data_IF_553259012919
#
_entry.id   IF_553259012919
#
_cell.length_a   1.000
_cell.length_b   1.000
_cell.length_c   1.000
_cell.angle_alpha   90.00
_cell.angle_beta   90.00
_cell.angle_gamma   90.00
#
_symmetry.space_group_name_H-M   'P 1'
#
loop_
_entity.id
_entity.type
_entity.pdbx_description
1 polymer ?
#
# COMPACT_ATOMS: atom_id res chain seq x y z
N UNK A 1 4.91 -5.14 21.97
CA UNK A 1 3.66 -5.71 21.49
C UNK A 1 4.52 -6.12 19.80
N UNK A 2 4.81 -6.99 19.55
CA UNK A 2 5.24 -7.57 18.42
C UNK A 2 3.80 -8.26 17.43
N UNK A 3 4.42 -8.35 16.18
CA UNK A 3 3.51 -8.63 14.96
C UNK A 3 3.92 -10.09 14.37
N UNK A 4 3.20 -11.11 14.22
CA UNK A 4 3.81 -12.25 12.63
C UNK A 4 3.31 -11.71 11.37
N UNK A 5 4.17 -11.88 10.81
CA UNK A 5 3.28 -11.79 9.37
C UNK A 5 3.77 -13.50 8.86
N UNK A 6 2.80 -13.38 8.67
CA UNK A 6 2.09 -15.16 8.25
C UNK A 6 1.85 -15.07 6.41
N UNK A 7 2.34 -14.26 5.66
CA UNK A 7 1.84 -14.64 4.13
C UNK A 7 0.50 -14.57 3.63
N UNK A 8 -0.50 -14.05 5.13
CA UNK A 8 -1.89 -13.73 4.42
C UNK A 8 -2.80 -12.36 4.18
N UNK A 9 -1.73 -11.24 4.48
CA UNK A 9 -2.08 -10.33 4.37
C UNK A 9 -2.85 -10.28 3.46
N UNK A 10 -4.18 -9.12 3.56
CA UNK A 10 -5.18 -9.13 2.29
C UNK A 10 -4.57 -8.17 1.26
N UNK A 11 -3.95 -6.75 1.36
CA UNK A 11 -3.45 -6.48 0.65
C UNK A 11 -1.49 -7.23 -0.29
N UNK A 12 -0.97 -7.30 0.63
CA UNK A 12 0.61 -8.26 -0.19
C UNK A 12 0.58 -9.71 0.20
N UNK A 13 -0.23 -10.34 0.96
CA UNK A 13 0.12 -11.77 1.05
C UNK A 13 -0.38 -12.51 -0.02
N UNK A 14 0.85 -13.30 0.12
CA UNK A 14 0.75 -14.29 -1.18
C UNK A 14 0.09 -15.67 -1.00
N UNK A 15 -0.58 -16.21 0.56
CA UNK A 15 -1.29 -17.23 0.40
C UNK A 15 -2.51 -16.92 1.03
N UNK A 16 -3.18 -15.36 0.86
CA UNK A 16 -4.22 -15.05 0.76
C UNK A 16 -5.04 -15.08 -0.83
N UNK A 17 -5.99 -16.06 -1.11
CA UNK A 17 -6.45 -16.31 -2.12
C UNK A 17 -7.18 -15.52 -2.42
N UNK A 18 -7.89 -14.01 -1.69
CA UNK A 18 -8.88 -13.31 -2.07
C UNK A 18 -8.47 -11.87 -2.06
N UNK A 19 -6.65 -12.23 -1.46
CA UNK A 19 -6.11 -10.74 -0.94
C UNK A 19 -5.92 -10.14 -2.66
N UNK A 20 -5.25 -8.70 -2.42
CA UNK A 20 -4.87 -8.61 -3.76
C UNK A 20 -3.27 -8.73 -4.08
N UNK A 21 -2.72 -9.01 -3.39
CA UNK A 21 -1.19 -9.71 -3.64
C UNK A 21 -0.54 -8.95 -4.24
N UNK A 22 -0.61 -7.29 -3.98
CA UNK A 22 0.48 -6.46 -4.65
C UNK A 22 1.76 -7.03 -4.03
N UNK A 23 2.67 -6.80 -5.12
CA UNK A 23 3.94 -7.03 -5.09
C UNK A 23 4.86 -5.55 -4.89
N UNK A 24 5.56 -4.67 -3.91
CA UNK A 24 5.95 -3.87 -4.00
C UNK A 24 7.98 -4.10 -4.22
N UNK A 25 8.87 -3.35 -4.66
CA UNK A 25 9.70 -3.51 -5.42
C UNK A 25 10.62 -2.07 -4.76
N UNK A 26 11.38 -2.02 -3.79
CA UNK A 26 12.13 -1.01 -3.92
C UNK A 26 13.19 -0.14 -4.53
N UNK A 27 12.81 1.09 -5.04
CA UNK A 27 13.58 1.80 -6.43
C UNK A 27 14.48 3.13 -5.57
N UNK A 28 14.73 3.89 -6.39
CA UNK A 28 15.26 5.66 -5.82
C UNK A 28 13.76 5.98 -5.44
N UNK A 29 12.85 6.00 -6.12
CA UNK A 29 11.57 6.45 -5.87
C UNK A 29 10.80 5.88 -4.81
N UNK A 30 11.54 5.18 -3.99
CA UNK A 30 10.89 4.46 -3.11
C UNK A 30 10.43 2.93 -3.19
N UNK A 31 9.41 2.51 -2.34
CA UNK A 31 8.34 1.39 -2.59
C UNK A 31 7.52 1.47 -3.73
N UNK A 32 7.67 0.33 -4.81
CA UNK A 32 6.75 0.73 -5.78
C UNK A 32 6.28 -0.31 -6.40
N UNK A 33 4.57 -0.68 -6.64
CA UNK A 33 3.74 -1.91 -7.01
C UNK A 33 3.20 -0.88 -8.29
N UNK A 34 3.30 -1.85 -9.75
CA UNK A 34 1.95 -1.80 -10.83
C UNK A 34 1.35 -2.79 -10.53
N UNK A 35 -0.20 -2.12 -10.85
CA UNK A 35 -1.32 -2.91 -10.43
C UNK A 35 -2.08 -2.89 -10.89
N UNK A 36 -3.43 -3.62 -11.35
CA UNK A 36 -4.80 -3.48 -11.93
C UNK A 36 -5.50 -4.57 -10.90
N UNK A 37 -6.45 -3.16 -10.18
CA UNK A 37 -7.80 -3.82 -9.73
C UNK A 37 -8.42 -4.99 -9.95
N UNK A 38 -8.75 -6.01 -9.38
CA UNK A 38 -8.86 -7.26 -9.81
C UNK A 38 -10.62 -6.46 -9.85
N UNK A 39 -11.79 -7.02 -11.21
CA UNK A 39 -13.32 -7.01 -11.31
C UNK A 39 -14.14 -7.09 -10.06
N UNK A 40 -13.74 -8.06 -9.22
CA UNK A 40 -14.34 -8.47 -7.98
C UNK A 40 -14.14 -7.40 -6.89
N UNK A 41 -13.26 -6.29 -7.12
CA UNK A 41 -13.91 -4.97 -5.88
C UNK A 41 -14.39 -4.19 -6.75
N UNK A 42 -15.06 -4.24 -7.82
CA UNK A 42 -15.99 -2.80 -8.07
C UNK A 42 -16.78 -2.45 -7.07
N UNK A 43 -16.78 -0.97 -6.59
CA UNK A 43 -17.99 -0.43 -6.11
C UNK A 43 -19.07 0.09 -6.91
N UNK A 44 -19.22 1.26 -7.38
CA UNK A 44 -20.40 1.70 -8.65
C UNK A 44 -19.96 0.90 -10.16
N UNK A 45 -20.70 0.99 -10.57
CA UNK A 45 -20.44 0.23 -12.10
C UNK A 45 -19.30 0.69 -12.88
N UNK A 46 -18.22 -0.46 -13.04
CA UNK A 46 -16.76 0.41 -13.78
C UNK A 46 -16.12 0.81 -12.68
N UNK A 47 -16.31 1.10 -11.37
CA UNK A 47 -15.52 2.07 -10.57
C UNK A 47 -14.45 0.97 -9.61
N UNK A 48 -13.66 1.61 -9.30
CA UNK A 48 -12.82 0.76 -7.91
C UNK A 48 -13.51 1.19 -6.43
N UNK A 49 -14.13 0.59 -5.83
CA UNK A 49 -13.90 0.82 -4.11
C UNK A 49 -13.06 1.67 -3.63
N UNK A 50 -13.29 2.45 -3.32
CA UNK A 50 -12.15 3.60 -2.50
C UNK A 50 -11.58 2.73 -1.42
N UNK A 51 -12.50 2.26 -0.29
CA UNK A 51 -11.72 1.58 0.32
C UNK A 51 -10.66 0.64 -0.11
N UNK A 52 -10.93 0.05 -1.35
CA UNK A 52 -9.45 -0.48 -1.87
C UNK A 52 -8.41 0.57 -2.59
N UNK A 53 -8.52 1.53 -2.83
CA UNK A 53 -7.74 2.54 -3.32
C UNK A 53 -7.16 2.89 -1.83
N UNK A 54 -7.69 3.06 -0.69
CA UNK A 54 -7.20 3.19 0.35
C UNK A 54 -6.41 2.49 1.06
N UNK A 55 -6.77 0.62 0.90
CA UNK A 55 -5.99 -0.44 1.06
C UNK A 55 -4.78 -0.05 0.18
N UNK A 56 -4.63 0.09 -0.79
CA UNK A 56 -3.15 -0.07 -2.05
C UNK A 56 -2.43 1.47 -1.10
N UNK A 57 -3.26 2.23 -0.87
CA UNK A 57 -2.24 3.43 0.06
C UNK A 57 -1.67 2.93 0.95
N UNK A 58 -2.06 2.19 1.96
CA UNK A 58 -1.91 1.62 3.34
C UNK A 58 -1.12 0.54 3.22
N UNK A 59 -0.96 -0.37 2.13
CA UNK A 59 -0.22 -0.90 1.85
C UNK A 59 1.41 -0.69 1.26
N UNK A 60 1.26 1.03 0.64
CA UNK A 60 2.63 1.33 -0.25
C UNK A 60 3.48 1.73 1.30
N UNK A 61 2.52 2.70 2.04
CA UNK A 61 3.46 2.98 3.34
C UNK A 61 4.16 1.75 4.59
N UNK A 62 3.24 1.02 4.59
CA UNK A 62 3.54 -0.26 4.90
C UNK A 62 4.81 -0.47 4.63
N UNK A 63 4.77 -0.94 3.31
CA UNK A 63 5.82 -1.21 2.34
C UNK A 63 7.42 -0.19 2.73
N UNK A 64 6.93 0.93 2.71
CA UNK A 64 8.14 2.26 2.48
C UNK A 64 8.52 1.75 4.00
N UNK A 65 8.18 2.13 5.04
CA UNK A 65 8.91 1.31 6.63
C UNK A 65 9.18 0.19 6.45
N UNK A 66 8.86 -0.77 5.59
CA UNK A 66 9.45 -2.31 5.72
C UNK A 66 10.80 -1.93 4.82
N UNK A 67 10.94 -1.88 3.68
CA UNK A 67 11.80 -1.29 3.07
C UNK A 67 12.96 -0.55 3.63
N UNK A 68 13.00 0.51 4.60
CA UNK A 68 13.40 1.35 5.48
C UNK A 68 14.18 0.80 6.71
N UNK A 69 13.58 -0.84 7.06
CA UNK A 69 14.20 -1.43 8.05
C UNK A 69 13.17 -0.98 9.60
N UNK A 70 12.03 -0.69 9.25
CA UNK A 70 10.75 -0.38 9.98
C UNK A 70 9.69 -0.86 9.74
N UNK A 71 9.59 -1.83 9.87
CA UNK A 71 8.47 -2.87 10.15
C UNK A 71 7.32 -2.00 10.84
N UNK A 72 5.85 -2.40 10.73
CA UNK A 72 5.12 -1.08 11.79
C UNK A 72 3.87 -1.45 11.63
N UNK A 73 2.81 -1.09 12.20
CA UNK A 73 1.46 -1.21 12.46
C UNK A 73 1.37 0.53 11.83
N UNK A 74 0.12 0.67 10.71
CA UNK A 74 -0.38 1.85 10.66
C UNK A 74 -1.37 2.19 11.90
N UNK A 75 -1.04 3.67 12.32
CA UNK A 75 -1.02 4.47 12.92
C UNK A 75 -2.21 5.33 13.25
N UNK A 76 -2.01 6.03 11.94
CA UNK A 76 -3.30 7.20 11.40
C UNK A 76 -2.69 6.92 9.51
N UNK A 77 -3.32 6.76 8.65
CA UNK A 77 -4.01 7.25 7.48
C UNK A 77 -4.78 8.18 7.28
N UNK A 78 -4.33 9.13 6.40
CA UNK A 78 -5.12 10.52 5.72
C UNK A 78 -4.91 10.44 4.08
N UNK A 79 -6.16 10.46 3.77
CA UNK A 79 -6.43 9.94 2.25
C UNK A 79 -7.16 10.80 1.81
N UNK A 80 -6.64 11.56 0.52
CA UNK A 80 -6.86 12.24 -0.67
C UNK A 80 -7.45 11.53 -1.76
N UNK A 81 -8.29 11.55 -2.31
CA UNK A 81 -8.50 11.13 -3.14
C UNK A 81 -9.19 12.52 -4.47
N UNK A 82 -8.58 12.76 -5.50
CA UNK A 82 -8.04 13.13 -6.69
C UNK A 82 -9.62 12.95 -7.88
N UNK A 83 -9.32 11.75 -8.80
CA UNK A 83 -9.60 11.44 -9.44
C UNK A 83 -10.14 9.77 -9.24
N UNK A 84 -11.42 9.29 -10.00
CA UNK A 84 -11.80 7.96 -9.63
C UNK A 84 -11.04 7.30 -10.45
N UNK A 85 -11.25 5.77 -9.48
CA UNK A 85 -9.98 4.91 -10.53
C UNK A 85 -11.19 3.73 -11.56
N UNK A 86 -11.15 3.69 -12.15
CA UNK A 86 -11.77 2.60 -13.01
C UNK A 86 -11.47 0.93 -12.82
N UNK A 87 -12.39 0.22 -13.14
CA UNK A 87 -12.00 -1.08 -13.42
C UNK A 87 -11.05 -1.53 -14.63
N UNK A 88 -10.01 -2.41 -14.52
CA UNK A 88 -9.48 -2.65 -15.43
C UNK A 88 -8.20 -1.66 -15.75
N UNK A 89 -8.11 -0.12 -14.94
CA UNK A 89 -7.21 0.99 -15.54
C UNK A 89 -5.85 0.29 -14.86
N UNK A 90 -4.79 0.34 -15.25
CA UNK A 90 -3.74 0.03 -14.84
C UNK A 90 -2.73 1.25 -13.75
N UNK A 91 -2.20 1.08 -12.61
CA UNK A 91 -1.94 2.30 -11.69
C UNK A 91 -0.05 1.90 -11.41
N UNK A 92 -0.06 2.77 -10.85
CA UNK A 92 1.35 3.03 -9.76
C UNK A 92 1.21 3.31 -8.83
N UNK A 93 1.67 2.51 -7.57
CA UNK A 93 1.37 2.62 -6.33
C UNK A 93 3.20 2.84 -6.03
N UNK A 94 3.05 4.13 -5.01
CA UNK A 94 4.17 4.00 -4.64
C UNK A 94 4.51 4.55 -3.28
N UNK A 95 4.98 4.66 -2.48
CA UNK A 95 5.43 4.95 -0.75
C UNK A 95 6.38 5.23 -0.71
N UNK A 96 6.59 6.15 -0.01
CA UNK A 96 7.87 6.90 0.57
C UNK A 96 8.05 6.76 2.03
N UNK A 97 9.13 7.14 3.33
CA UNK A 97 9.72 7.34 4.13
C UNK A 97 9.72 9.21 3.99
N UNK A 98 9.31 10.02 4.48
CA UNK A 98 9.59 11.61 4.82
C UNK A 98 10.68 11.40 6.07
N UNK A 99 10.32 10.51 7.47
CA UNK A 99 11.17 10.78 8.09
C UNK A 99 10.71 9.69 9.22
N UNK A 100 11.82 9.00 10.00
CA UNK A 100 11.82 8.20 11.38
C UNK A 100 12.23 8.98 12.72
N UNK A 101 11.50 9.14 13.79
CA UNK A 101 11.51 9.65 14.90
C UNK A 101 11.38 8.52 16.03
N UNK A 102 12.24 8.17 16.82
CA UNK A 102 11.65 6.86 17.48
C UNK A 102 11.32 5.87 17.04
N UNK A 103 10.14 4.92 17.48
CA UNK A 103 9.18 4.20 16.64
C UNK A 103 8.22 4.40 15.87
N UNK A 104 8.17 6.11 15.80
CA UNK A 104 7.28 6.67 14.61
C UNK A 104 7.89 6.55 13.15
N UNK A 105 7.40 5.98 12.21
CA UNK A 105 7.29 6.29 10.82
C UNK A 105 6.78 6.94 10.13
N UNK A 106 6.88 8.34 9.43
CA UNK A 106 6.02 9.37 8.92
C UNK A 106 5.72 8.77 7.31
N UNK A 107 5.07 8.78 6.43
CA UNK A 107 5.20 8.09 5.04
C UNK A 107 4.43 8.95 4.14
N UNK A 108 4.66 8.99 3.09
CA UNK A 108 3.60 9.62 1.85
C UNK A 108 2.86 8.47 1.28
N UNK A 109 2.48 8.04 0.41
CA UNK A 109 1.94 7.38 -0.74
C UNK A 109 1.12 7.96 -2.12
N UNK A 110 1.02 7.39 -3.08
CA UNK A 110 0.75 8.13 -4.35
C UNK A 110 -0.07 6.59 -4.99
N UNK A 111 -0.89 6.83 -5.48
CA UNK A 111 -1.58 6.50 -6.89
C UNK A 111 -1.45 7.09 -8.02
N UNK A 112 -0.69 6.86 -9.70
CA UNK A 112 -1.05 7.36 -10.37
C UNK A 112 -1.35 6.41 -11.47
N UNK A 113 -2.53 6.88 -12.58
CA UNK A 113 -2.86 6.25 -13.52
C UNK A 113 -1.47 6.28 -14.43
N UNK A 114 -1.22 4.62 -14.68
CA UNK A 114 0.12 4.38 -15.80
C UNK A 114 -0.10 4.95 -17.24
N UNK A 115 -1.26 5.17 -17.74
CA UNK A 115 -1.47 5.45 -19.01
C UNK A 115 -1.13 6.78 -19.54
N UNK A 116 -1.60 7.71 -18.39
CA UNK A 116 -1.10 9.22 -18.61
C UNK A 116 -0.44 10.12 -17.42
N UNK A 117 -0.06 9.24 -16.27
CA UNK A 117 0.26 9.75 -15.45
C UNK A 117 -0.46 10.48 -14.37
N UNK A 118 -2.03 10.40 -14.42
CA UNK A 118 -2.80 11.37 -13.60
C UNK A 118 -2.95 10.74 -12.32
N UNK A 119 -2.79 11.58 -10.95
CA UNK A 119 -2.93 11.44 -9.93
C UNK A 119 -4.26 10.85 -9.51
N UNK A 120 -4.76 9.81 -9.14
CA UNK A 120 -6.05 9.25 -8.77
C UNK A 120 -5.89 9.40 -6.67
N UNK A 121 -4.98 9.09 -6.38
CA UNK A 121 -5.29 9.58 -4.78
C UNK A 121 -3.57 9.79 -4.30
N UNK A 122 -3.68 10.21 -3.21
CA UNK A 122 -2.57 10.18 -2.74
C UNK A 122 -2.83 10.00 -0.86
N UNK A 123 -2.04 9.73 0.37
CA UNK A 123 -1.86 9.63 1.63
C UNK A 123 -0.81 10.20 2.31
N UNK A 124 -1.40 10.49 3.31
CA UNK A 124 0.14 10.73 4.58
C UNK A 124 -0.29 9.70 5.33
N UNK A 125 0.67 9.46 5.89
CA UNK A 125 0.42 8.00 7.30
C UNK A 125 1.75 7.99 8.11
N UNK A 126 0.94 7.85 9.47
CA UNK A 126 2.11 7.69 10.93
C UNK A 126 1.95 6.32 10.96
N UNK A 127 3.28 5.51 10.89
CA UNK A 127 3.10 3.96 11.31
C UNK A 127 3.96 3.85 12.52
N UNK A 128 3.80 2.78 13.46
CA UNK A 128 4.39 2.66 14.81
C UNK A 128 4.90 1.11 14.20
N UNK A 129 6.44 1.68 14.65
CA UNK A 129 7.49 0.15 13.95
C UNK A 129 7.20 -0.25 15.47
N UNK A 130 7.03 -1.17 14.93
CA UNK A 130 7.16 -2.73 16.24
C UNK A 130 7.89 -3.81 15.78
N UNK A 131 8.26 -5.00 17.21
CA UNK A 131 8.99 -6.08 16.44
C UNK A 131 8.46 -7.02 15.71
N UNK A 132 8.61 -7.38 14.33
CA UNK A 132 7.48 -8.33 13.88
C UNK A 132 8.34 -9.07 12.90
N UNK A 133 7.83 -10.95 13.45
CA UNK A 133 8.25 -11.70 13.10
C UNK A 133 7.90 -12.43 11.45
N UNK A 134 8.78 -12.80 10.90
CA UNK A 134 8.76 -13.38 9.33
C UNK A 134 7.75 -14.80 9.44
N UNK A 135 6.86 -15.39 10.11
CA UNK A 135 6.86 -16.81 9.32
C UNK A 135 6.18 -16.99 7.93
N UNK A 136 6.43 -17.06 6.88
CA UNK A 136 6.49 -16.59 5.47
C UNK A 136 7.21 -15.73 4.74
N UNK A 137 7.32 -15.85 3.79
CA UNK A 137 8.04 -14.92 2.81
C UNK A 137 7.11 -13.33 2.84
N UNK A 138 7.91 -12.46 3.08
CA UNK A 138 7.17 -10.97 2.25
C UNK A 138 7.39 -11.00 0.99
N UNK A 139 6.11 -11.13 0.25
CA UNK A 139 6.71 -10.89 -1.52
C UNK A 139 6.97 -9.71 -2.39
#
# INVERSE_FOLDING_TARGET
MGVTYDGRCFGCGDQNEDGLKMRFVPTEEGSVCEYEVPARFQSWRGMVHGGMVALMLDEAVGWAGWHAGRPGLTGKLEVRYRQPLGIGERVRVVGRVDRIRRTLVYAEATIDRLSDGTRIAEATATLMAVPTELTAPRG
#
